data_IF_763041544385
#
_entry.id   IF_763041544385
#
_cell.length_a   1.000
_cell.length_b   1.000
_cell.length_c   1.000
_cell.angle_alpha   90.00
_cell.angle_beta   90.00
_cell.angle_gamma   90.00
#
_symmetry.space_group_name_H-M   'P 1'
#
loop_
_entity.id
_entity.type
_entity.pdbx_description
1 polymer ?
#
# COMPACT_ATOMS: atom_id res chain seq x y z
N UNK A 1 -5.12 6.55 16.62
CA UNK A 1 -5.03 5.63 16.49
C UNK A 1 -5.19 4.57 17.36
N UNK A 2 -5.78 3.62 16.71
CA UNK A 2 -6.04 1.86 17.13
C UNK A 2 -4.99 1.64 17.78
N UNK A 3 -4.99 0.06 18.26
CA UNK A 3 -4.20 -0.81 18.60
C UNK A 3 -3.81 -1.34 17.00
N UNK A 4 -4.67 -1.41 16.20
CA UNK A 4 -4.10 -2.31 14.96
C UNK A 4 -3.46 -1.31 13.96
N UNK A 5 -3.89 -0.08 14.26
CA UNK A 5 -2.69 0.96 13.44
C UNK A 5 -1.73 1.03 13.67
N UNK A 6 -1.56 1.02 14.80
CA UNK A 6 -0.45 1.26 15.99
C UNK A 6 0.69 0.12 15.24
N UNK A 7 -0.12 -1.18 15.41
CA UNK A 7 0.77 -2.29 14.86
C UNK A 7 1.61 -2.48 13.69
N UNK A 8 0.72 -2.09 12.72
CA UNK A 8 0.87 -1.95 11.27
C UNK A 8 1.92 -0.92 11.07
N UNK A 9 2.14 0.36 11.84
CA UNK A 9 3.43 1.27 11.68
C UNK A 9 4.38 0.60 12.33
N UNK A 10 4.19 0.27 13.55
CA UNK A 10 5.50 -0.31 13.98
C UNK A 10 5.98 -1.31 13.61
N UNK A 11 5.12 -2.41 12.45
CA UNK A 11 5.53 -3.24 11.70
C UNK A 11 6.01 -3.08 10.43
N UNK A 12 5.32 -2.00 9.83
CA UNK A 12 5.99 -1.51 8.40
C UNK A 12 7.37 -0.57 8.83
N UNK A 13 7.90 -0.35 9.80
CA UNK A 13 9.39 0.53 10.49
C UNK A 13 10.00 -1.05 10.23
N UNK A 14 9.67 -1.67 11.62
CA UNK A 14 10.58 -2.69 11.44
C UNK A 14 10.82 -3.83 10.62
N UNK A 15 9.81 -4.07 9.73
CA UNK A 15 9.77 -5.50 8.72
C UNK A 15 10.20 -4.60 7.33
N UNK A 16 10.15 -3.17 7.26
CA UNK A 16 10.38 -2.89 5.59
C UNK A 16 10.94 -1.50 5.67
N UNK A 17 11.06 -0.84 6.68
CA UNK A 17 11.82 0.53 6.84
C UNK A 17 10.80 1.50 6.07
N UNK A 18 9.53 1.07 6.08
CA UNK A 18 8.70 1.93 6.12
C UNK A 18 7.96 3.09 7.12
N UNK A 19 8.16 4.68 7.17
CA UNK A 19 7.58 5.00 8.49
C UNK A 19 6.44 5.80 8.10
N UNK A 20 5.97 5.94 6.81
CA UNK A 20 5.31 6.89 6.12
C UNK A 20 3.76 6.11 6.01
N UNK A 21 3.69 4.77 5.31
CA UNK A 21 2.86 3.93 5.14
C UNK A 21 1.72 3.81 6.77
N UNK A 22 0.06 3.94 6.20
CA UNK A 22 -0.92 3.94 7.28
C UNK A 22 -1.94 3.56 6.47
N UNK A 23 -2.77 2.67 7.48
CA UNK A 23 -4.54 2.49 7.33
C UNK A 23 -4.77 2.76 6.95
N UNK A 24 -5.76 3.08 5.73
CA UNK A 24 -6.66 4.11 5.20
C UNK A 24 -5.81 5.12 3.66
N UNK A 25 -4.47 4.46 3.75
CA UNK A 25 -3.88 5.45 2.61
C UNK A 25 -4.24 5.32 1.26
N UNK A 26 -4.71 5.47 0.32
CA UNK A 26 -4.15 5.23 -0.93
C UNK A 26 -3.11 4.49 -1.56
N UNK A 27 -3.41 3.50 -2.38
CA UNK A 27 -2.15 3.09 -2.91
C UNK A 27 -2.30 2.96 -4.50
N UNK A 28 -1.51 2.72 -5.71
CA UNK A 28 -1.65 2.48 -6.56
C UNK A 28 -0.73 1.28 -6.55
N UNK A 29 -1.19 0.27 -7.14
CA UNK A 29 -0.01 -1.21 -7.01
C UNK A 29 -0.30 -1.49 -8.57
N UNK A 30 0.56 -1.89 -9.71
CA UNK A 30 0.69 -2.04 -11.28
C UNK A 30 -0.14 -1.09 -11.65
N UNK A 31 -0.69 -0.09 -11.34
CA UNK A 31 -1.53 0.92 -12.36
C UNK A 31 -3.27 0.48 -11.56
N UNK A 32 -3.73 -0.42 -10.76
CA UNK A 32 -4.80 -0.10 -9.92
C UNK A 32 -4.71 0.26 -8.29
N UNK A 33 -5.62 1.29 -8.43
CA UNK A 33 -6.11 2.18 -7.05
C UNK A 33 -6.84 1.49 -5.86
N UNK A 34 -5.59 1.63 -5.10
CA UNK A 34 -6.74 0.75 -3.33
C UNK A 34 -6.40 1.54 -2.32
N UNK A 35 -6.79 1.05 -1.17
CA UNK A 35 -6.61 1.42 -0.36
C UNK A 35 -6.14 0.19 0.80
N UNK A 36 -4.98 0.68 1.32
CA UNK A 36 -4.89 -0.04 2.79
C UNK A 36 -5.30 -0.18 3.63
N UNK A 37 -5.98 -1.77 4.09
CA UNK A 37 -6.11 -1.92 5.72
C UNK A 37 -5.70 -3.36 6.18
N UNK A 38 -4.51 -3.35 6.02
CA UNK A 38 -4.01 -4.03 6.94
C UNK A 38 -2.68 -4.56 6.03
N UNK A 39 -1.74 -5.39 7.01
CA UNK A 39 -0.97 -6.30 6.26
C UNK A 39 -0.62 -7.75 6.82
N UNK A 40 -0.52 -8.99 6.29
CA UNK A 40 0.09 -9.93 6.26
C UNK A 40 0.91 -10.63 7.14
N UNK A 41 0.77 -11.63 7.21
CA UNK A 41 2.08 -12.39 8.48
C UNK A 41 3.70 -12.17 7.89
N UNK A 42 3.66 -11.51 6.23
CA UNK A 42 5.37 -11.42 5.76
C UNK A 42 5.16 -9.88 5.76
N UNK A 43 4.45 -9.31 6.35
CA UNK A 43 4.28 -7.88 6.15
C UNK A 43 4.35 -7.51 4.91
N UNK A 44 3.57 -7.86 3.93
CA UNK A 44 2.82 -7.30 2.61
C UNK A 44 1.54 -6.73 2.92
N UNK A 45 1.54 -6.07 2.24
CA UNK A 45 0.11 -5.01 2.34
C UNK A 45 -0.76 -5.47 1.56
N UNK A 46 -2.14 -5.11 2.77
CA UNK A 46 -3.67 -6.04 3.22
C UNK A 46 -3.96 -4.74 1.87
N UNK A 47 -4.86 -4.70 0.63
CA UNK A 47 -5.08 -3.55 0.03
C UNK A 47 -6.74 -3.95 -0.55
N UNK A 48 -7.11 -3.14 -0.74
CA UNK A 48 -9.16 -3.46 -1.66
C UNK A 48 -8.88 -2.57 -2.25
N UNK A 49 -9.14 -3.02 -3.34
CA UNK A 49 -9.06 -2.35 -4.59
C UNK A 49 -10.39 -1.75 -5.25
N UNK A 50 -10.04 -0.06 -5.79
CA UNK A 50 -11.59 0.73 -5.86
C UNK A 50 -12.20 -0.27 -7.10
N UNK A 51 -11.61 -0.97 -8.04
CA UNK A 51 -11.86 -1.85 -8.95
C UNK A 51 -12.91 -3.21 -8.25
N UNK A 52 -13.83 -2.96 -8.20
CA UNK A 52 -14.83 -4.31 -7.33
C UNK A 52 -14.95 -5.03 -7.72
N UNK A 53 -15.38 -4.73 -9.42
CA UNK A 53 -15.47 -5.59 -10.22
C UNK A 53 -14.50 -6.73 -10.75
N UNK A 54 -13.62 -6.30 -10.63
CA UNK A 54 -11.84 -7.00 -11.41
C UNK A 54 -11.75 -7.73 -9.99
N UNK A 55 -11.62 -7.38 -9.20
CA UNK A 55 -10.55 -7.16 -7.92
C UNK A 55 -11.86 -8.48 -6.60
N UNK A 56 -12.96 -7.91 -6.52
CA UNK A 56 -13.89 -8.20 -5.74
C UNK A 56 -13.77 -7.31 -4.35
N UNK A 57 -14.43 -7.50 -3.04
CA UNK A 57 -14.24 -6.77 -1.74
C UNK A 57 -13.43 -7.35 -1.00
N UNK A 58 -12.51 -8.29 -1.25
CA UNK A 58 -11.84 -8.47 -0.15
C UNK A 58 -10.03 -7.85 -1.00
N UNK A 59 -9.39 -8.12 0.41
CA UNK A 59 -8.09 -7.72 0.83
C UNK A 59 -7.25 -8.21 0.03
N UNK A 60 -6.24 -8.07 -1.21
CA UNK A 60 -5.52 -8.23 -2.19
C UNK A 60 -3.61 -8.54 -1.14
N UNK A 61 -3.11 -9.24 -1.74
CA UNK A 61 -1.93 -9.38 -1.09
C UNK A 61 -0.93 -8.14 -1.88
N UNK A 62 -0.09 -8.03 -1.34
CA UNK A 62 0.85 -6.50 -2.48
C UNK A 62 1.94 -6.56 -1.85
N UNK A 63 3.07 -6.36 -2.50
CA UNK A 63 4.24 -6.17 -2.01
C UNK A 63 4.36 -4.38 -1.39
N UNK A 64 5.07 -4.43 -0.51
CA UNK A 64 5.28 -2.66 -0.10
C UNK A 64 6.41 -2.06 -1.50
N UNK A 65 6.89 -2.72 -1.93
CA UNK A 65 7.64 -2.01 -2.85
C UNK A 65 7.95 -2.16 -4.45
N UNK A 66 6.87 -2.83 -4.53
CA UNK A 66 7.16 -3.58 -5.87
C UNK A 66 5.65 -2.94 -6.52
N UNK A 67 6.03 -2.22 -7.65
CA UNK A 67 5.33 -1.49 -8.47
C UNK A 67 3.79 -0.69 -7.74
N UNK A 68 4.36 -0.11 -6.54
CA UNK A 68 3.50 0.86 -6.12
C UNK A 68 3.86 2.21 -5.84
N UNK A 69 2.81 3.24 -5.33
CA UNK A 69 2.67 4.39 -5.56
C UNK A 69 1.92 4.35 -3.92
N UNK A 70 2.74 5.51 -3.30
CA UNK A 70 1.36 5.58 -2.08
C UNK A 70 1.74 7.30 -1.93
N UNK A 71 0.26 7.57 -1.76
CA UNK A 71 -0.38 8.78 -1.94
C UNK A 71 -0.39 9.51 -0.35
N UNK A 72 -0.84 10.58 -0.54
CA UNK A 72 -0.93 11.77 0.71
C UNK A 72 -2.76 11.76 0.61
N UNK A 73 -3.07 12.68 1.79
CA UNK A 73 -4.82 13.09 1.57
C UNK A 73 -4.77 14.10 0.67
N UNK A 74 -4.04 15.15 0.07
CA UNK A 74 -4.29 15.65 -0.75
C UNK A 74 -3.99 15.03 -2.55
N UNK A 75 -3.64 13.55 -2.29
CA UNK A 75 -3.73 12.59 -3.53
C UNK A 75 -2.28 12.85 -4.39
N UNK A 76 -1.01 13.59 -3.75
CA UNK A 76 0.19 13.96 -4.12
C UNK A 76 0.90 12.83 -3.53
N UNK A 77 2.06 11.84 -4.62
CA UNK A 77 2.55 11.04 -4.48
C UNK A 77 3.79 11.48 -3.52
N UNK A 78 3.62 10.64 -2.40
CA UNK A 78 4.66 10.74 -1.55
C UNK A 78 6.06 9.45 -1.32
N UNK A 79 6.02 8.44 -2.35
CA UNK A 79 6.71 7.64 -3.00
C UNK A 79 6.27 6.53 -3.88
N UNK A 80 7.20 6.18 -4.71
CA UNK A 80 7.22 6.09 -6.14
C UNK A 80 7.92 4.86 -6.35
N UNK A 81 7.54 3.65 -6.04
CA UNK A 81 8.52 2.24 -6.10
C UNK A 81 8.16 1.24 -7.60
N UNK A 82 7.57 2.11 -9.04
CA UNK A 82 7.28 1.52 -10.00
C UNK A 82 8.92 1.80 -10.71
N UNK A 83 9.01 0.61 -11.35
CA UNK A 83 9.75 0.64 -12.18
C UNK A 83 9.33 1.27 -13.74
N UNK A 84 10.40 2.77 -13.77
CA UNK A 84 10.61 3.30 -14.75
C UNK A 84 10.77 2.21 -15.86
N UNK A 85 10.13 2.43 -16.59
CA UNK A 85 10.61 2.04 -18.18
C UNK A 85 10.70 3.43 -18.88
N UNK A 86 12.17 3.76 -18.65
CA UNK A 86 13.09 4.75 -19.31
C UNK A 86 13.56 3.89 -20.32
N UNK A 87 12.17 4.32 -21.51
CA UNK A 87 12.63 4.30 -22.67
C UNK A 87 13.45 5.31 -23.24
N UNK A 88 14.84 4.40 -23.83
CA UNK A 88 15.66 5.81 -24.26
C UNK A 88 15.20 5.93 -25.97
#
# INVERSE_FOLDING_TARGET
MTKKEKQFVDDMIRCRGIDFARIGMMVEVYGDIGTIVGMNGSANLDVVFTNQLKYGKHPENCHPICEVKYFDADGKVIADYTTKNTAA
#
